data_IF_530822248191
#
_entry.id   IF_530822248191
#
_cell.length_a   1.000
_cell.length_b   1.000
_cell.length_c   1.000
_cell.angle_alpha   90.00
_cell.angle_beta   90.00
_cell.angle_gamma   90.00
#
_symmetry.space_group_name_H-M   'P 1'
#
loop_
_entity.id
_entity.type
_entity.pdbx_description
1 polymer ?
#
# COMPACT_ATOMS: atom_id res chain seq x y z
N UNK A 1 -21.66 65.30 -55.98
CA UNK A 1 -21.66 66.44 -54.69
C UNK A 1 -21.02 65.35 -53.88
N UNK A 2 -19.76 65.89 -53.15
CA UNK A 2 -19.71 65.87 -52.14
C UNK A 2 -19.83 64.60 -51.34
N UNK A 3 -18.92 63.80 -50.59
CA UNK A 3 -17.47 63.96 -49.78
C UNK A 3 -17.01 63.34 -48.84
N UNK A 4 -16.08 62.45 -48.38
CA UNK A 4 -15.55 62.18 -47.26
C UNK A 4 -15.22 60.52 -46.84
N UNK A 5 -14.84 60.15 -46.91
CA UNK A 5 -13.45 59.35 -45.70
C UNK A 5 -13.70 58.39 -45.20
N UNK A 6 -12.29 57.68 -44.82
CA UNK A 6 -11.28 57.51 -44.08
C UNK A 6 -11.30 55.41 -43.85
N UNK A 7 -10.08 55.07 -43.90
CA UNK A 7 -9.15 54.11 -43.46
C UNK A 7 -9.68 52.77 -42.71
N UNK A 8 -9.61 51.80 -43.33
CA UNK A 8 -8.59 50.84 -42.98
C UNK A 8 -8.77 49.79 -43.66
N UNK A 9 -7.72 49.78 -44.70
CA UNK A 9 -7.88 48.21 -45.59
C UNK A 9 -7.73 47.20 -44.33
N UNK A 10 -8.53 45.86 -44.93
CA UNK A 10 -8.46 44.61 -44.13
C UNK A 10 -8.65 43.54 -45.27
N UNK A 11 -7.47 42.98 -45.38
CA UNK A 11 -7.73 42.01 -46.70
C UNK A 11 -7.83 40.81 -46.22
N UNK A 12 -8.99 40.01 -46.56
CA UNK A 12 -9.66 38.98 -46.08
C UNK A 12 -8.57 37.85 -46.36
N UNK A 13 -7.44 37.38 -45.82
CA UNK A 13 -6.67 35.95 -45.65
C UNK A 13 -7.50 35.01 -45.09
N UNK A 14 -8.28 34.03 -45.78
CA UNK A 14 -8.98 32.83 -44.78
C UNK A 14 -7.99 31.79 -44.78
N UNK A 15 -6.75 32.00 -43.19
CA UNK A 15 -5.92 30.99 -42.69
C UNK A 15 -7.24 29.93 -42.77
N UNK A 16 -6.29 28.91 -44.12
CA UNK A 16 -6.95 27.45 -42.96
C UNK A 16 -5.82 26.74 -42.40
N UNK A 17 -6.20 26.56 -40.97
CA UNK A 17 -5.62 26.48 -39.79
C UNK A 17 -5.54 24.88 -40.29
N UNK A 18 -4.64 23.91 -40.51
CA UNK A 18 -3.84 22.63 -40.39
C UNK A 18 -3.76 22.15 -38.76
N UNK A 19 -4.93 21.72 -38.11
CA UNK A 19 -4.13 21.25 -36.83
C UNK A 19 -3.94 19.96 -36.50
N UNK A 20 -2.29 20.43 -36.40
CA UNK A 20 -1.75 18.54 -36.12
C UNK A 20 -2.27 18.35 -34.69
N UNK A 21 -2.60 17.00 -34.71
CA UNK A 21 -2.87 16.42 -33.54
C UNK A 21 -1.48 15.49 -33.42
N UNK A 22 -0.68 16.04 -32.92
CA UNK A 22 0.96 15.44 -31.71
C UNK A 22 0.16 15.13 -30.78
N UNK A 23 -0.17 13.58 -30.46
CA UNK A 23 -0.43 12.85 -29.22
C UNK A 23 1.33 12.61 -28.95
N UNK A 24 1.61 13.07 -27.82
CA UNK A 24 2.41 13.34 -27.11
C UNK A 24 2.39 12.15 -26.36
N UNK A 25 2.83 10.56 -26.66
CA UNK A 25 3.27 9.39 -25.62
C UNK A 25 4.42 9.64 -24.47
N UNK A 26 3.81 10.02 -23.22
CA UNK A 26 4.54 10.10 -22.05
C UNK A 26 4.72 8.63 -21.56
N UNK A 27 6.15 8.37 -22.21
CA UNK A 27 7.14 7.82 -21.60
C UNK A 27 7.13 7.58 -20.22
N UNK A 28 6.24 6.89 -19.14
CA UNK A 28 6.90 6.84 -17.77
C UNK A 28 8.16 6.31 -17.90
N UNK A 29 8.57 6.72 -17.02
CA UNK A 29 10.26 6.41 -16.62
C UNK A 29 9.50 5.22 -15.49
N UNK A 30 10.29 3.95 -16.17
CA UNK A 30 10.18 2.60 -15.34
C UNK A 30 11.17 2.95 -13.84
N UNK A 31 10.72 3.31 -12.84
CA UNK A 31 11.31 3.73 -11.55
C UNK A 31 10.73 2.61 -11.28
N UNK A 32 12.39 1.36 -10.82
CA UNK A 32 11.91 -0.14 -10.28
C UNK A 32 11.12 -0.02 -8.80
N UNK A 33 9.71 -0.14 -9.17
CA UNK A 33 8.47 -0.30 -8.15
C UNK A 33 8.87 -1.68 -7.83
N UNK A 34 9.57 -1.79 -6.72
CA UNK A 34 9.54 -3.38 -6.31
C UNK A 34 7.92 -3.34 -6.18
N UNK A 35 7.64 -4.70 -6.71
CA UNK A 35 6.24 -5.45 -6.25
C UNK A 35 6.49 -5.63 -5.04
N UNK A 36 5.99 -5.17 -4.03
CA UNK A 36 5.51 -5.48 -2.74
C UNK A 36 4.02 -6.09 -2.72
N UNK A 37 4.63 -6.94 -1.99
CA UNK A 37 3.09 -8.42 -1.75
C UNK A 37 2.27 -7.26 -0.91
N UNK A 38 1.05 -7.20 -1.92
CA UNK A 38 -0.35 -6.26 -1.49
C UNK A 38 -0.23 -7.10 0.12
N UNK A 39 -0.94 -6.29 1.01
CA UNK A 39 -1.23 -6.90 2.20
C UNK A 39 -2.87 -6.80 1.85
N UNK A 40 -3.37 -8.16 1.97
CA UNK A 40 -4.97 -8.01 1.61
C UNK A 40 -5.34 -7.89 3.01
N UNK A 41 -5.68 -6.76 2.76
CA UNK A 41 -7.00 -5.85 4.11
C UNK A 41 -7.95 -6.03 3.12
N UNK A 42 -8.83 -7.73 3.34
CA UNK A 42 -10.94 -7.30 3.59
C UNK A 42 -11.01 -6.33 4.41
N UNK A 43 -11.36 -5.00 3.58
CA UNK A 43 -12.29 -4.57 4.52
C UNK A 43 -13.64 -4.52 4.23
N UNK A 44 -14.11 -5.86 4.11
CA UNK A 44 -15.58 -6.41 3.51
C UNK A 44 -16.49 -6.99 4.67
N UNK A 45 -15.43 -7.24 5.34
CA UNK A 45 -16.42 -8.52 6.71
C UNK A 45 -15.90 -7.71 8.17
N UNK A 46 -17.07 -6.63 8.70
CA UNK A 46 -17.08 -6.52 10.12
C UNK A 46 -17.08 -5.52 10.67
N UNK A 47 -18.45 -4.49 11.16
CA UNK A 47 -18.58 -3.17 11.44
C UNK A 47 -18.26 -3.48 12.89
N UNK A 48 -16.65 -4.25 13.41
CA UNK A 48 -16.56 -4.32 14.38
C UNK A 48 -15.13 -4.41 14.08
N UNK A 49 -14.20 -3.39 13.22
CA UNK A 49 -12.99 -3.51 13.76
C UNK A 49 -12.41 -2.47 14.70
N UNK A 50 -11.63 -3.39 15.68
CA UNK A 50 -11.20 -2.92 17.23
C UNK A 50 -10.12 -1.98 16.22
N UNK A 51 -9.63 -0.70 16.94
CA UNK A 51 -8.44 -0.38 16.70
C UNK A 51 -6.85 -1.06 17.00
N UNK A 52 -6.33 -1.19 16.89
CA UNK A 52 -5.13 -2.09 17.06
C UNK A 52 -5.21 -3.46 16.87
N UNK A 53 -6.47 -3.42 16.61
CA UNK A 53 -5.86 -5.24 16.05
C UNK A 53 -5.78 -5.53 14.04
N UNK A 54 -4.43 -6.38 14.14
CA UNK A 54 -4.42 -7.11 13.00
C UNK A 54 -4.46 -9.08 13.47
N UNK A 55 -5.19 -8.75 11.66
CA UNK A 55 -5.48 -10.37 11.65
C UNK A 55 -4.74 -11.20 10.44
N UNK A 56 -4.07 -11.94 10.58
CA UNK A 56 -3.23 -13.19 9.16
C UNK A 56 -4.13 -14.17 9.04
N UNK A 57 -5.03 -13.97 7.65
CA UNK A 57 -5.70 -14.94 7.19
C UNK A 57 -4.58 -15.91 6.67
N UNK A 58 -5.66 -17.15 6.16
CA UNK A 58 -5.05 -18.58 5.51
C UNK A 58 -4.39 -18.07 3.97
N UNK A 59 -4.71 -17.03 3.54
CA UNK A 59 -4.32 -16.41 2.19
C UNK A 59 -3.01 -15.82 2.28
N UNK A 60 -2.72 -14.99 3.37
CA UNK A 60 -1.41 -14.29 3.80
C UNK A 60 -0.81 -15.42 4.07
N UNK A 61 -1.25 -16.30 4.97
CA UNK A 61 0.19 -17.52 5.62
C UNK A 61 0.76 -18.22 3.51
N UNK A 62 -0.81 -18.66 3.21
CA UNK A 62 -0.26 -19.33 1.69
C UNK A 62 0.41 -18.21 0.68
N UNK A 63 0.68 -16.74 0.49
CA UNK A 63 1.10 -15.90 -0.29
C UNK A 63 2.57 -15.87 0.32
N UNK A 64 2.95 -15.89 1.96
CA UNK A 64 3.91 -15.72 2.43
C UNK A 64 5.01 -17.22 2.44
N UNK A 65 4.55 -17.88 2.64
CA UNK A 65 4.84 -19.45 2.82
C UNK A 65 6.20 -18.99 3.82
N UNK A 66 5.82 -18.70 4.98
CA UNK A 66 6.56 -18.75 6.40
C UNK A 66 6.96 -20.24 6.73
N UNK A 67 8.04 -20.10 7.08
CA UNK A 67 8.55 -21.53 7.56
C UNK A 67 8.18 -21.58 9.44
N UNK A 68 7.81 -20.56 9.68
CA UNK A 68 7.72 -20.38 11.51
C UNK A 68 6.30 -18.77 11.84
N UNK A 69 6.18 -19.21 12.59
CA UNK A 69 5.18 -17.95 13.40
C UNK A 69 6.53 -17.08 13.20
N UNK A 70 7.34 -16.49 13.58
CA UNK A 70 7.61 -15.17 13.70
C UNK A 70 8.34 -14.59 12.12
N UNK A 71 8.53 -15.13 11.23
CA UNK A 71 8.66 -14.77 10.13
C UNK A 71 6.70 -14.00 9.52
N UNK A 72 5.41 -15.31 9.64
CA UNK A 72 4.49 -14.79 9.45
C UNK A 72 4.13 -13.52 10.58
N UNK A 73 4.31 -13.32 11.61
CA UNK A 73 3.55 -12.03 12.56
C UNK A 73 5.01 -10.43 11.98
N UNK A 74 6.07 -10.82 11.72
CA UNK A 74 7.20 -9.70 11.42
C UNK A 74 6.65 -9.16 10.40
N UNK A 75 5.27 -9.11 9.60
CA UNK A 75 4.81 -8.48 8.38
C UNK A 75 3.61 -7.51 9.54
N UNK A 76 3.33 -7.53 10.50
CA UNK A 76 2.78 -6.89 11.62
C UNK A 76 2.93 -5.16 12.21
N UNK A 77 2.43 -4.60 11.49
CA UNK A 77 3.26 -3.01 12.13
C UNK A 77 3.26 -3.31 13.64
N UNK A 78 4.38 -2.60 14.24
CA UNK A 78 4.47 -2.65 15.81
C UNK A 78 4.53 -4.30 16.49
N UNK A 79 4.34 -5.05 15.55
CA UNK A 79 4.67 -6.36 16.07
C UNK A 79 6.52 -6.88 15.81
N UNK A 80 7.00 -7.50 16.55
CA UNK A 80 8.79 -8.05 16.36
C UNK A 80 8.42 -9.64 17.02
N UNK A 81 8.80 -10.49 16.10
CA UNK A 81 9.03 -11.68 17.28
C UNK A 81 10.80 -12.15 17.01
N UNK A 82 11.08 -12.18 17.53
CA UNK A 82 12.81 -12.94 17.69
C UNK A 82 12.97 -14.56 18.70
N UNK A 83 14.06 -15.04 18.45
CA UNK A 83 14.49 -16.21 18.60
C UNK A 83 14.00 -17.29 17.86
N UNK A 84 15.20 -18.31 18.14
CA UNK A 84 15.40 -19.62 17.46
C UNK A 84 13.80 -20.99 17.72
N UNK A 85 13.77 -22.15 17.34
CA UNK A 85 12.82 -22.90 17.64
C UNK A 85 12.51 -23.44 18.94
N UNK A 86 13.66 -23.21 19.53
CA UNK A 86 14.13 -23.76 20.85
C UNK A 86 13.07 -23.32 21.93
N UNK A 87 12.27 -23.68 22.47
CA UNK A 87 11.47 -23.78 24.14
C UNK A 87 12.05 -23.13 24.87
N UNK A 88 11.67 -21.74 25.62
CA UNK A 88 12.29 -20.18 25.87
C UNK A 88 13.42 -19.22 25.58
N UNK A 89 13.90 -20.06 24.10
CA UNK A 89 14.19 -18.95 23.54
C UNK A 89 13.71 -18.02 22.25
N UNK A 90 12.74 -17.94 22.41
CA UNK A 90 11.84 -16.60 21.58
C UNK A 90 10.89 -16.05 22.58
N UNK A 91 11.19 -14.51 22.01
CA UNK A 91 10.82 -13.47 22.73
C UNK A 91 9.35 -12.57 21.38
N UNK A 92 8.72 -12.08 22.34
CA UNK A 92 7.81 -11.69 21.37
C UNK A 92 7.44 -10.21 21.73
N UNK A 93 7.85 -9.24 21.07
CA UNK A 93 7.50 -7.48 21.32
C UNK A 93 5.80 -7.28 20.49
N UNK A 94 5.27 -6.32 21.13
CA UNK A 94 4.50 -5.76 20.73
C UNK A 94 4.39 -4.26 21.60
N UNK A 95 4.62 -3.10 20.75
CA UNK A 95 4.34 -2.01 20.70
C UNK A 95 5.62 -1.53 22.05
N UNK A 96 6.33 -2.09 21.80
CA UNK A 96 7.53 -2.35 23.23
C UNK A 96 7.55 -2.83 24.68
N UNK A 97 6.31 -3.70 24.68
CA UNK A 97 5.81 -4.73 25.48
C UNK A 97 6.74 -5.79 25.05
N UNK A 98 7.61 -6.44 25.69
CA UNK A 98 8.73 -7.41 24.97
C UNK A 98 8.68 -9.05 26.23
N UNK A 99 8.32 -7.88 27.88
CA UNK A 99 8.66 -9.51 28.35
C UNK A 99 7.83 -10.61 28.49
N UNK A 100 7.83 -11.79 28.71
CA UNK A 100 7.30 -12.92 28.91
C UNK A 100 5.59 -12.78 28.97
N UNK A 101 5.05 -11.68 30.11
CA UNK A 101 4.26 -11.77 31.73
C UNK A 101 3.21 -10.76 30.60
N UNK A 102 4.08 -10.33 29.67
CA UNK A 102 3.27 -8.90 29.47
C UNK A 102 2.52 -9.40 28.15
N UNK A 103 2.83 -10.07 27.36
CA UNK A 103 2.33 -10.64 26.04
C UNK A 103 2.20 -12.09 26.53
N UNK A 104 0.24 -12.10 26.34
CA UNK A 104 -0.73 -13.36 26.24
C UNK A 104 -0.20 -13.80 24.56
N UNK A 105 0.13 -15.31 24.44
CA UNK A 105 0.10 -15.60 23.09
C UNK A 105 -0.96 -17.25 23.88
N UNK A 106 -2.02 -17.06 22.80
CA UNK A 106 -3.30 -18.66 23.06
C UNK A 106 -3.22 -18.75 21.66
N UNK A 107 -3.11 -20.45 21.90
CA UNK A 107 -3.88 -21.33 21.00
C UNK A 107 -4.91 -21.88 20.99
N UNK A 108 -5.95 -21.26 20.02
CA UNK A 108 -7.41 -21.90 20.28
C UNK A 108 -7.95 -21.79 21.61
N UNK A 109 -7.67 -20.41 22.16
CA UNK A 109 -8.15 -20.42 23.76
C UNK A 109 -7.37 -20.83 24.68
N UNK A 110 -6.36 -21.67 24.76
CA UNK A 110 -5.37 -21.83 25.45
C UNK A 110 -4.15 -21.01 25.89
N UNK A 111 -3.67 -20.52 26.81
CA UNK A 111 -2.74 -19.56 27.53
C UNK A 111 -1.40 -20.45 26.83
N UNK A 112 -0.51 -20.37 26.27
CA UNK A 112 1.03 -20.76 25.93
C UNK A 112 1.89 -20.07 26.60
N UNK A 113 2.40 -20.11 26.83
CA UNK A 113 4.17 -19.76 27.81
C UNK A 113 5.46 -19.95 27.04
N UNK A 114 5.97 -19.48 26.93
CA UNK A 114 7.59 -19.70 25.52
C UNK A 114 8.49 -19.89 26.83
#
# INVERSE_FOLDING_TARGET
MNILINKRIFLLVTFIGIQLNVTAKQNSSNSNREELLPIIVNTNDDSNKLPGRSVLKQKNIEQQQADNAANLINILPGVNMAGGFRPGGQTLNINGMGDAEDVRVQLDGATKSF
#
